data_IF_085086985922
#
_entry.id   IF_085086985922
#
_cell.length_a   1.000
_cell.length_b   1.000
_cell.length_c   1.000
_cell.angle_alpha   90.00
_cell.angle_beta   90.00
_cell.angle_gamma   90.00
#
_symmetry.space_group_name_H-M   'P 1'
#
loop_
_entity.id
_entity.type
_entity.pdbx_description
1 polymer ?
#
# COMPACT_ATOMS: atom_id res chain seq x y z
N UNK A 1 -1.92 10.88 -10.70
CA UNK A 1 -0.55 10.86 -9.63
C UNK A 1 -0.57 11.70 -8.98
N UNK A 2 -0.41 11.42 -7.58
CA UNK A 2 -0.07 12.90 -5.99
C UNK A 2 0.61 12.92 -6.09
N UNK A 3 1.35 12.03 -5.37
CA UNK A 3 2.92 11.50 -4.93
C UNK A 3 3.42 10.34 -5.04
N UNK A 4 4.66 9.77 -5.12
CA UNK A 4 5.46 9.07 -4.79
C UNK A 4 6.51 9.74 -4.09
N UNK A 5 7.33 8.50 -3.17
CA UNK A 5 7.84 8.80 -1.84
C UNK A 5 9.34 7.13 -2.17
N UNK A 6 10.22 7.82 -2.35
CA UNK A 6 11.02 6.48 -2.19
C UNK A 6 12.32 6.37 -1.26
N UNK A 7 12.06 5.55 -0.29
CA UNK A 7 12.64 4.93 0.78
C UNK A 7 13.65 3.80 0.29
N UNK A 8 14.46 3.42 1.27
CA UNK A 8 15.71 2.44 1.10
C UNK A 8 15.45 1.47 2.18
N UNK A 9 16.46 0.50 1.95
CA UNK A 9 16.17 -1.18 3.08
C UNK A 9 16.42 -0.42 4.51
N UNK A 10 16.96 0.35 4.80
CA UNK A 10 17.20 0.93 5.90
C UNK A 10 15.68 1.77 6.62
N UNK A 11 15.03 2.23 5.64
CA UNK A 11 13.71 2.99 5.97
C UNK A 11 14.24 4.43 6.03
N UNK A 12 15.22 5.10 5.30
CA UNK A 12 15.98 6.59 4.99
C UNK A 12 15.17 6.64 4.20
N UNK A 13 15.04 8.27 3.74
CA UNK A 13 13.71 8.61 2.91
C UNK A 13 15.25 9.24 1.37
N UNK A 14 14.72 8.88 0.55
CA UNK A 14 15.70 8.52 -1.14
C UNK A 14 15.37 9.61 -1.28
N UNK A 15 13.99 10.23 -1.42
CA UNK A 15 13.13 11.57 -2.81
C UNK A 15 11.72 10.94 -2.44
N UNK A 16 11.13 12.26 -2.53
CA UNK A 16 9.63 12.32 -2.87
C UNK A 16 9.12 13.29 -3.91
N UNK A 17 8.77 13.31 -4.22
CA UNK A 17 7.89 14.25 -5.09
C UNK A 17 6.28 14.05 -5.37
N UNK A 18 5.88 15.16 -5.38
CA UNK A 18 3.97 15.76 -5.38
C UNK A 18 3.87 16.47 -4.07
N UNK A 19 2.36 15.91 -3.83
CA UNK A 19 1.94 16.64 -2.47
C UNK A 19 2.24 15.12 -1.30
N UNK A 20 3.87 15.01 -1.19
CA UNK A 20 4.10 13.93 -0.33
C UNK A 20 3.83 14.31 1.36
N UNK A 21 3.42 13.69 2.30
CA UNK A 21 3.47 14.44 3.66
C UNK A 21 4.94 14.71 4.27
N UNK A 22 4.66 15.82 5.10
CA UNK A 22 5.37 16.28 5.48
C UNK A 22 6.14 15.20 6.53
N UNK A 23 7.52 15.27 6.79
CA UNK A 23 8.20 14.29 7.66
C UNK A 23 8.99 12.97 7.47
N UNK A 24 9.60 12.42 7.93
CA UNK A 24 10.25 11.25 7.67
C UNK A 24 9.42 9.78 8.78
N UNK A 25 8.76 10.13 9.17
CA UNK A 25 8.05 9.12 9.77
C UNK A 25 6.96 8.09 8.89
N UNK A 26 6.60 8.39 7.33
CA UNK A 26 6.08 7.65 6.40
C UNK A 26 6.76 6.97 6.25
N UNK A 27 8.58 7.08 6.33
CA UNK A 27 9.44 5.94 5.68
C UNK A 27 9.10 4.70 6.18
N UNK A 28 9.67 5.00 7.31
CA UNK A 28 9.49 4.04 8.70
C UNK A 28 8.53 2.89 7.92
N UNK A 29 6.84 3.15 7.44
CA UNK A 29 6.25 1.94 7.69
C UNK A 29 6.40 1.47 6.15
N UNK A 30 6.86 1.70 5.16
CA UNK A 30 6.98 0.98 3.96
C UNK A 30 7.45 -0.48 4.28
N UNK A 31 8.54 -0.67 4.63
CA UNK A 31 9.34 -2.20 5.15
C UNK A 31 8.24 -2.58 5.74
N UNK A 32 7.73 -2.32 6.76
CA UNK A 32 6.79 -2.62 7.77
C UNK A 32 5.60 -3.26 6.98
N UNK A 33 4.71 -2.43 6.34
CA UNK A 33 3.72 -3.13 5.71
C UNK A 33 4.01 -3.59 4.73
N UNK A 34 4.97 -4.20 3.71
CA UNK A 34 5.56 -4.98 2.59
C UNK A 34 6.23 -6.43 3.61
N UNK A 35 6.33 -6.38 4.47
CA UNK A 35 7.01 -7.51 5.76
C UNK A 35 5.23 -8.25 6.16
N UNK A 36 3.87 -7.30 6.68
CA UNK A 36 3.00 -7.67 6.74
C UNK A 36 2.17 -8.01 5.83
N UNK A 37 2.33 -8.37 4.34
CA UNK A 37 1.69 -8.13 3.38
C UNK A 37 2.24 -9.60 2.85
N UNK A 38 3.51 -9.75 2.66
CA UNK A 38 4.10 -11.26 2.64
C UNK A 38 4.02 -12.19 3.66
N UNK A 39 3.40 -11.90 5.37
CA UNK A 39 3.02 -12.99 6.09
C UNK A 39 1.95 -13.32 6.07
N UNK A 40 0.83 -12.01 5.39
CA UNK A 40 -0.23 -12.44 5.07
C UNK A 40 -0.80 -13.16 4.02
N UNK A 41 0.05 -13.30 2.50
CA UNK A 41 -0.02 -13.36 1.95
C UNK A 41 0.57 -15.53 2.06
N UNK A 42 1.67 -15.78 2.80
CA UNK A 42 1.80 -16.98 3.11
C UNK A 42 0.79 -17.23 3.97
N UNK A 43 0.70 -16.99 5.19
CA UNK A 43 -0.89 -17.34 5.91
C UNK A 43 -1.70 -17.79 4.80
N UNK A 44 -2.56 -16.84 4.49
CA UNK A 44 -3.37 -16.96 3.30
C UNK A 44 -3.66 -18.32 2.21
N UNK A 45 -2.33 -18.73 2.17
CA UNK A 45 -2.21 -19.31 0.80
C UNK A 45 -2.12 -18.44 -0.47
N UNK A 46 -2.23 -17.25 -0.85
CA UNK A 46 -2.20 -15.94 -1.66
C UNK A 46 -1.22 -16.41 -2.49
N UNK A 47 0.22 -16.89 -2.62
CA UNK A 47 1.17 -16.75 -3.07
C UNK A 47 1.84 -15.55 -2.29
N UNK A 48 3.15 -15.43 -3.51
CA UNK A 48 3.75 -13.95 -3.12
C UNK A 48 2.93 -12.70 -3.31
N UNK A 49 3.53 -11.78 -3.30
CA UNK A 49 2.92 -10.88 -3.33
C UNK A 49 3.62 -9.66 -3.89
N UNK A 50 2.72 -8.80 -5.51
CA UNK A 50 3.65 -8.03 -5.83
C UNK A 50 3.79 -6.58 -4.89
N UNK A 51 2.95 -6.29 -4.42
CA UNK A 51 2.90 -5.02 -4.25
C UNK A 51 1.73 -5.32 -2.98
N UNK A 52 1.94 -4.10 -1.91
CA UNK A 52 0.68 -3.41 -1.27
C UNK A 52 -0.24 -2.65 -1.42
N UNK A 53 -1.59 -2.53 -1.68
CA UNK A 53 -1.94 -1.67 -2.04
C UNK A 53 -3.20 -1.56 -0.76
N UNK A 54 -3.33 -0.41 -0.59
CA UNK A 54 -4.36 0.67 0.49
C UNK A 54 -5.38 1.23 0.11
N UNK A 55 -6.36 0.84 -0.14
CA UNK A 55 -7.61 1.54 -0.52
C UNK A 55 -8.38 2.70 0.59
N UNK A 56 -8.09 3.66 0.11
CA UNK A 56 -8.29 4.89 0.67
C UNK A 56 -9.49 5.72 0.59
N UNK A 57 -10.32 6.75 1.36
CA UNK A 57 -11.12 7.39 1.17
C UNK A 57 -11.33 8.21 -0.32
N UNK A 58 -12.37 8.78 -0.57
CA UNK A 58 -12.48 9.29 -2.08
C UNK A 58 -11.50 8.66 -3.20
N UNK A 59 -12.07 7.51 -3.44
CA UNK A 59 -11.51 6.52 -4.66
C UNK A 59 -9.63 6.59 -4.65
N UNK A 60 -9.23 7.09 -3.44
CA UNK A 60 -7.37 7.00 -3.59
C UNK A 60 -7.08 5.38 -3.08
N UNK A 61 -6.15 5.59 -4.07
CA UNK A 61 -5.16 4.31 -3.47
C UNK A 61 -3.61 4.52 -3.38
N UNK A 62 -3.64 3.58 -2.07
CA UNK A 62 -1.69 3.72 -1.93
C UNK A 62 -0.94 2.76 -2.45
N UNK A 63 -0.10 2.83 -2.86
CA UNK A 63 1.01 1.66 -3.39
C UNK A 63 1.78 1.70 -2.85
N UNK A 64 1.93 0.68 -1.80
CA UNK A 64 3.96 0.52 -1.79
C UNK A 64 4.29 -0.95 -2.47
N UNK A 65 5.39 -0.60 -3.22
CA UNK A 65 6.24 -1.38 -3.85
C UNK A 65 7.23 -1.79 -3.23
N UNK A 66 8.57 -3.56 -3.41
CA UNK A 66 9.56 -3.60 -2.69
C UNK A 66 10.52 -4.17 -3.62
N UNK A 67 11.39 -2.92 -4.43
CA UNK A 67 12.56 -3.71 -5.16
C UNK A 67 13.77 -4.17 -4.82
N UNK A 68 14.72 -4.58 -5.65
CA UNK A 68 16.05 -4.93 -5.14
C UNK A 68 16.81 -4.23 -6.34
N UNK A 69 17.66 -3.11 -6.17
CA UNK A 69 18.90 -2.66 -7.44
C UNK A 69 19.91 -3.07 -6.86
N UNK A 70 20.50 -4.02 -7.59
CA UNK A 70 22.03 -4.19 -7.10
C UNK A 70 21.69 -5.70 -5.79
N UNK A 71 22.12 -4.52 -4.65
CA UNK A 71 22.58 -4.96 -3.05
C UNK A 71 21.36 -4.04 -2.31
N UNK A 72 21.17 -3.09 -3.08
CA UNK A 72 20.18 -1.98 -2.47
C UNK A 72 18.54 -2.78 -2.44
N UNK A 73 17.87 -2.99 -1.67
CA UNK A 73 16.25 -3.00 -1.27
C UNK A 73 15.97 -1.57 -1.44
N UNK A 74 14.57 -1.25 -2.49
CA UNK A 74 13.97 0.09 -2.02
C UNK A 74 12.58 -0.24 -2.20
N UNK A 75 11.79 0.73 -1.78
CA UNK A 75 11.03 0.54 -1.67
C UNK A 75 10.25 2.00 -2.15
N UNK A 76 8.99 1.52 -2.82
CA UNK A 76 8.19 2.97 -3.81
C UNK A 76 6.83 3.13 -3.28
N UNK A 77 6.05 3.87 -2.32
CA UNK A 77 4.79 4.33 -2.30
C UNK A 77 4.21 5.19 -3.20
N UNK A 78 3.64 4.83 -3.68
CA UNK A 78 2.97 5.72 -5.31
C UNK A 78 1.28 6.11 -4.32
N UNK A 79 0.85 7.31 -4.45
CA UNK A 79 -0.48 7.85 -4.06
C UNK A 79 -1.08 8.42 -5.23
N UNK A 80 -1.80 6.91 -5.66
CA UNK A 80 -3.28 7.70 -6.82
C UNK A 80 -4.36 7.79 -6.45
N UNK A 81 -4.88 8.73 -7.16
CA UNK A 81 -5.95 9.53 -7.26
C UNK A 81 -7.35 8.82 -8.43
N UNK A 82 -8.45 8.30 -7.94
CA UNK A 82 -9.74 8.21 -9.35
C UNK A 82 -8.89 6.66 -9.66
N UNK A 83 -7.78 5.92 -9.36
CA UNK A 83 -7.60 4.90 -9.42
C UNK A 83 -8.47 3.50 -8.82
N UNK A 84 -9.41 3.67 -7.96
CA UNK A 84 -9.87 2.75 -7.07
C UNK A 84 -11.35 3.18 -8.11
N UNK A 85 -12.19 1.61 -8.53
CA UNK A 85 -12.92 0.85 -9.28
C UNK A 85 -14.29 1.84 -8.72
N UNK A 86 -15.22 2.43 -8.72
CA UNK A 86 -16.42 3.59 -8.13
C UNK A 86 -17.49 2.07 -7.38
N UNK A 87 -17.37 1.17 -8.03
CA UNK A 87 -18.29 -0.20 -7.87
C UNK A 87 -17.95 -0.80 -6.39
N UNK A 88 -15.85 -1.16 -6.09
CA UNK A 88 -15.37 -1.58 -5.29
C UNK A 88 -15.86 -1.52 -3.94
N UNK A 89 -16.18 -0.01 -3.45
CA UNK A 89 -16.37 0.06 -2.00
C UNK A 89 -18.06 -0.33 -1.89
N UNK A 90 -18.60 -0.49 -2.85
CA UNK A 90 -20.52 -0.93 -3.00
C UNK A 90 -20.19 -2.43 -2.19
N UNK A 91 -19.60 -3.38 -2.87
CA UNK A 91 -19.22 -4.34 -3.29
C UNK A 91 -19.14 -4.72 -1.20
N UNK A 92 -17.69 -4.33 -0.85
CA UNK A 92 -17.23 -4.13 0.43
C UNK A 92 -18.45 -3.88 1.42
N UNK A 93 -19.05 -2.50 0.87
CA UNK A 93 -20.11 -2.41 2.17
C UNK A 93 -21.33 -3.96 1.50
N UNK A 94 -21.62 -4.11 0.68
CA UNK A 94 -22.66 -5.35 0.71
C UNK A 94 -22.38 -6.73 1.19
N UNK A 95 -20.87 -6.87 1.38
CA UNK A 95 -20.74 -7.85 1.99
C UNK A 95 -20.92 -7.81 3.04
N UNK A 96 -20.27 -6.32 3.77
CA UNK A 96 -20.40 -6.15 5.48
C UNK A 96 -21.78 -6.28 5.95
N UNK A 97 -23.16 -5.51 5.06
CA UNK A 97 -24.14 -5.57 5.29
C UNK A 97 -24.86 -7.18 5.29
N UNK A 98 -24.43 -8.12 4.42
CA UNK A 98 -24.90 -9.23 4.26
C UNK A 98 -24.51 -10.05 5.57
N UNK A 99 -22.95 -9.86 5.86
CA UNK A 99 -22.23 -10.64 7.25
C UNK A 99 -23.36 -9.68 8.28
N UNK A 100 -23.47 -8.87 8.73
CA UNK A 100 -24.50 -8.42 9.60
C UNK A 100 -25.62 -9.10 9.67
N UNK A 101 -26.65 -9.37 8.55
CA UNK A 101 -27.61 -10.18 8.94
C UNK A 101 -27.44 -11.67 9.53
N UNK A 102 -26.19 -12.35 9.62
CA UNK A 102 -25.57 -13.50 10.02
C UNK A 102 -25.23 -13.61 11.57
N UNK A 103 -25.46 -12.07 12.05
CA UNK A 103 -25.02 -12.09 13.60
C UNK A 103 -26.63 -11.88 14.53
#
# INVERSE_FOLDING_TARGET
MACIIIIDGEGRLITQVGEAPEGEEFALYSPMVMETTRRMAICGGFGDPICNGVILKQGRILITHETTIGDLVIYTSLLCRGKVPPGLLGILNNISELVKKSF
#
